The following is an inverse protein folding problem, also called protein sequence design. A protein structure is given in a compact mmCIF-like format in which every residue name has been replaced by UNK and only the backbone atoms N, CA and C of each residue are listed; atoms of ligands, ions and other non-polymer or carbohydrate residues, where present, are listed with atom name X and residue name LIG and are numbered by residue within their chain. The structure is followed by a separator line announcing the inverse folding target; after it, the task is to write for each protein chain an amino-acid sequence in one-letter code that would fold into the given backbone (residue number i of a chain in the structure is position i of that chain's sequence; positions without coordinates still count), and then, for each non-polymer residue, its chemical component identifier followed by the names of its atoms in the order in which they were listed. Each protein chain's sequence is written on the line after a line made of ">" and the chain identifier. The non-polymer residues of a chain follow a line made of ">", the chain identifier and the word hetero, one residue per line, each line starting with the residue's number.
data_IF_448848729721
#
_entry.id   IF_448848729721
#
_cell.length_a   1.000
_cell.length_b   1.000
_cell.length_c   1.000
_cell.angle_alpha   90.00
_cell.angle_beta   90.00
_cell.angle_gamma   90.00
#
_symmetry.space_group_name_H-M   'P 1'
#
loop_
_entity.id
_entity.type
_entity.pdbx_description
1 polymer ?
#
# COMPACT_ATOMS: atom_id res chain seq x y z
N UNK A 1 -27.22 4.91 -9.62
CA UNK A 1 -27.71 3.96 -9.38
C UNK A 1 -27.09 3.96 -7.28
N UNK A 2 -28.48 3.90 -6.91
CA UNK A 2 -28.21 4.05 -5.12
C UNK A 2 -27.23 2.94 -4.64
N UNK A 3 -26.53 3.69 -3.67
CA UNK A 3 -25.28 2.82 -2.91
C UNK A 3 -25.66 1.55 -2.60
N UNK A 4 -26.95 1.15 -2.15
CA UNK A 4 -27.53 -0.16 -1.75
C UNK A 4 -27.47 -1.00 -3.14
N UNK A 5 -27.99 -0.53 -4.02
CA UNK A 5 -27.91 -1.25 -5.06
C UNK A 5 -26.33 -1.78 -5.91
N UNK A 6 -25.56 -1.16 -5.56
CA UNK A 6 -24.14 -0.84 -5.99
C UNK A 6 -23.75 -2.16 -5.11
N UNK A 7 -23.71 -1.97 -3.78
CA UNK A 7 -22.92 -2.81 -2.79
C UNK A 7 -23.71 -3.78 -2.80
N UNK A 8 -24.72 -4.61 -3.21
CA UNK A 8 -25.38 -6.16 -3.26
C UNK A 8 -24.60 -6.35 -4.83
N UNK A 9 -24.52 -5.51 -5.73
CA UNK A 9 -23.81 -5.91 -7.28
C UNK A 9 -22.46 -6.49 -6.88
N UNK A 10 -21.90 -5.70 -6.16
CA UNK A 10 -20.28 -5.76 -5.33
C UNK A 10 -20.61 -7.56 -4.67
N UNK A 11 -21.05 -7.40 -3.74
CA UNK A 11 -21.03 -8.88 -2.97
C UNK A 11 -21.68 -10.16 -4.19
N UNK A 12 -22.26 -10.19 -5.12
CA UNK A 12 -22.76 -10.79 -5.94
C UNK A 12 -21.44 -11.52 -7.06
N UNK A 13 -20.67 -9.93 -7.70
CA UNK A 13 -19.71 -10.36 -8.32
C UNK A 13 -18.51 -11.33 -7.08
N UNK A 14 -18.17 -10.24 -5.97
CA UNK A 14 -17.58 -11.15 -5.05
C UNK A 14 -17.91 -12.71 -4.95
N UNK A 15 -19.32 -13.32 -5.05
CA UNK A 15 -19.02 -14.54 -4.55
C UNK A 15 -19.43 -15.37 -6.18
N UNK A 16 -19.38 -14.58 -6.63
CA UNK A 16 -18.93 -15.19 -8.39
C UNK A 16 -17.33 -15.71 -8.28
N UNK A 17 -16.60 -14.58 -7.84
CA UNK A 17 -14.82 -15.04 -8.35
C UNK A 17 -14.22 -15.66 -7.21
N UNK A 18 -15.12 -15.81 -5.93
CA UNK A 18 -14.72 -16.40 -4.87
C UNK A 18 -15.03 -18.15 -5.08
N UNK A 19 -16.51 -18.82 -5.56
CA UNK A 19 -16.67 -19.61 -6.70
C UNK A 19 -15.36 -20.04 -7.78
N UNK A 20 -15.27 -18.96 -8.62
CA UNK A 20 -14.10 -19.52 -9.46
C UNK A 20 -12.94 -19.27 -9.17
N UNK A 21 -12.29 -18.99 -7.78
CA UNK A 21 -10.92 -19.48 -6.85
C UNK A 21 -10.98 -20.81 -6.25
N UNK A 22 -12.20 -21.09 -5.57
CA UNK A 22 -12.44 -22.01 -5.00
C UNK A 22 -12.40 -23.47 -5.66
N UNK A 23 -12.92 -23.29 -7.23
CA UNK A 23 -12.72 -24.28 -8.35
C UNK A 23 -11.37 -24.19 -8.80
N UNK A 24 -10.41 -23.51 -8.55
CA UNK A 24 -9.19 -23.52 -8.99
C UNK A 24 -8.49 -23.22 -10.28
N UNK A 25 -9.67 -22.53 -10.74
CA UNK A 25 -9.72 -22.17 -12.32
C UNK A 25 -8.79 -21.36 -12.90
N UNK A 26 -7.84 -21.06 -12.40
CA UNK A 26 -6.55 -19.72 -12.65
C UNK A 26 -5.24 -20.30 -11.80
N UNK A 27 -5.10 -21.78 -11.31
CA UNK A 27 -3.86 -22.03 -10.51
C UNK A 27 -3.05 -22.28 -11.33
N UNK A 28 -3.12 -22.36 -12.58
CA UNK A 28 -2.08 -22.70 -13.90
C UNK A 28 -0.97 -21.38 -13.96
N UNK A 29 -2.24 -20.38 -13.30
CA UNK A 29 -1.04 -19.30 -13.55
C UNK A 29 0.62 -19.22 -12.53
N UNK A 30 -0.12 -19.72 -11.33
CA UNK A 30 0.87 -20.08 -10.36
C UNK A 30 1.61 -20.91 -9.97
N UNK A 31 3.01 -20.76 -9.36
CA UNK A 31 4.04 -21.81 -9.04
C UNK A 31 3.21 -23.08 -8.22
N UNK A 32 3.24 -24.04 -8.67
CA UNK A 32 2.70 -25.31 -7.62
C UNK A 32 3.10 -25.12 -6.01
N UNK A 33 2.22 -25.65 -5.49
CA UNK A 33 2.79 -25.29 -3.70
C UNK A 33 3.45 -26.52 -3.47
N UNK A 34 4.64 -26.07 -3.29
CA UNK A 34 5.90 -26.83 -2.63
C UNK A 34 5.46 -27.74 -1.86
N UNK A 35 5.82 -29.32 -2.00
CA UNK A 35 5.56 -30.51 -1.03
C UNK A 35 6.71 -30.50 0.13
N UNK A 36 6.58 -29.99 1.16
CA UNK A 36 7.28 -29.98 2.12
C UNK A 36 7.16 -31.22 2.95
N UNK A 37 8.14 -31.95 3.58
CA UNK A 37 8.29 -32.89 4.44
C UNK A 37 9.23 -32.36 5.58
N UNK A 38 8.96 -33.27 7.11
CA UNK A 38 8.94 -33.44 8.44
C UNK A 38 10.60 -33.45 8.05
N UNK A 39 11.09 -32.49 9.05
CA UNK A 39 12.91 -32.24 9.39
C UNK A 39 13.16 -32.24 7.59
N UNK A 40 13.17 -31.54 6.95
CA UNK A 40 13.30 -30.75 5.60
C UNK A 40 13.80 -29.49 6.25
N UNK A 41 15.53 -29.71 5.50
CA UNK A 41 16.52 -28.36 5.80
C UNK A 41 16.23 -26.97 4.25
N UNK A 42 16.44 -26.16 4.65
CA UNK A 42 16.58 -25.40 3.84
C UNK A 42 17.75 -24.13 4.13
N UNK A 43 18.30 -23.90 3.05
CA UNK A 43 19.11 -22.61 3.61
C UNK A 43 19.02 -21.58 3.25
N UNK A 44 17.84 -21.17 3.40
CA UNK A 44 17.01 -19.51 3.66
C UNK A 44 15.38 -19.92 3.63
N UNK A 45 15.01 -19.54 4.27
CA UNK A 45 13.51 -19.61 4.35
C UNK A 45 12.85 -17.66 4.14
N UNK A 46 12.10 -17.66 3.59
CA UNK A 46 11.43 -16.24 2.79
C UNK A 46 10.10 -16.11 3.89
N UNK A 47 9.70 -15.01 4.39
CA UNK A 47 8.50 -14.94 4.91
C UNK A 47 7.86 -13.88 4.34
N UNK A 48 6.68 -14.25 3.95
CA UNK A 48 6.14 -13.19 2.82
C UNK A 48 6.26 -13.35 1.42
N UNK A 49 5.27 -13.74 0.47
CA UNK A 49 5.52 -13.30 -1.03
C UNK A 49 5.22 -12.30 -1.51
N UNK A 50 5.02 -11.26 -1.11
CA UNK A 50 4.91 -10.01 -1.11
C UNK A 50 6.05 -9.34 -2.39
N UNK A 51 5.88 -8.35 -2.98
CA UNK A 51 6.77 -7.66 -3.75
C UNK A 51 8.63 -8.30 -3.31
N UNK A 52 8.88 -7.51 -2.50
CA UNK A 52 10.21 -7.93 -2.12
C UNK A 52 10.63 -9.13 -1.57
N UNK A 53 9.19 -10.10 -1.14
CA UNK A 53 9.95 -11.51 -0.44
C UNK A 53 10.02 -12.58 -2.26
N UNK A 54 9.14 -12.26 -3.21
CA UNK A 54 8.97 -12.69 -4.47
C UNK A 54 10.24 -12.52 -5.22
N UNK A 55 10.77 -10.98 -5.18
CA UNK A 55 12.05 -10.35 -5.54
C UNK A 55 13.06 -11.52 -4.91
N UNK A 56 12.84 -11.51 -3.94
CA UNK A 56 14.20 -12.09 -3.05
C UNK A 56 14.33 -13.71 -3.52
N UNK A 57 13.08 -14.19 -3.31
CA UNK A 57 13.20 -15.92 -3.35
C UNK A 57 13.73 -15.83 -4.79
N UNK A 58 12.84 -15.55 -5.85
CA UNK A 58 13.54 -15.53 -7.33
C UNK A 58 15.29 -15.76 -7.26
N UNK A 59 15.84 -14.22 -6.89
CA UNK A 59 16.77 -14.03 -7.02
C UNK A 59 18.09 -15.55 -6.20
N UNK A 60 17.37 -15.80 -5.10
CA UNK A 60 17.92 -16.75 -4.14
C UNK A 60 18.10 -17.84 -4.99
N UNK A 61 16.73 -18.35 -5.69
CA UNK A 61 16.95 -20.01 -5.98
C UNK A 61 17.09 -19.59 -8.12
N UNK A 62 18.08 -18.75 -8.17
CA UNK A 62 18.65 -18.64 -9.04
C UNK A 62 20.10 -19.53 -8.95
N UNK A 63 20.30 -19.68 -7.90
CA UNK A 63 22.23 -20.04 -7.22
C UNK A 63 21.95 -21.90 -7.01
N UNK A 64 22.29 -22.34 -8.17
CA UNK A 64 21.90 -23.67 -8.33
C UNK A 64 22.66 -25.06 -7.02
N UNK A 65 22.55 -24.41 -5.84
CA UNK A 65 23.14 -25.35 -4.77
C UNK A 65 22.51 -24.91 -3.26
N UNK A 66 21.56 -23.91 -3.75
CA UNK A 66 20.66 -22.83 -2.57
C UNK A 66 19.44 -23.27 -2.62
N UNK A 67 19.11 -24.14 -1.79
CA UNK A 67 17.55 -24.53 -1.35
C UNK A 67 16.51 -23.51 -0.64
N UNK A 68 15.65 -22.84 -1.22
CA UNK A 68 15.02 -21.55 -0.52
C UNK A 68 13.49 -22.29 -0.44
N UNK A 69 13.10 -21.93 0.79
CA UNK A 69 11.42 -22.11 1.25
C UNK A 69 10.95 -20.62 0.91
N UNK A 70 9.79 -20.14 0.18
CA UNK A 70 8.89 -19.42 0.04
C UNK A 70 7.62 -19.38 1.07
N UNK A 71 7.11 -18.55 1.81
CA UNK A 71 5.69 -19.11 2.75
C UNK A 71 5.07 -17.44 2.42
N UNK A 72 3.64 -18.11 2.48
CA UNK A 72 2.90 -17.00 2.54
C UNK A 72 1.52 -17.47 3.25
N UNK A 73 1.26 -15.97 3.60
CA UNK A 73 -0.09 -16.48 4.66
C UNK A 73 -1.17 -16.40 3.42
N UNK A 74 -1.33 -15.81 2.51
CA UNK A 74 -2.45 -16.05 1.39
C UNK A 74 -2.35 -16.50 0.41
N UNK A 75 -2.74 -16.98 -0.12
CA UNK A 75 -3.60 -17.64 -1.10
C UNK A 75 -2.59 -17.15 -3.00
N UNK A 76 -2.78 -17.96 -3.67
CA UNK A 76 -2.68 -17.25 -5.10
C UNK A 76 -3.35 -16.32 -5.76
N UNK A 77 -3.12 -15.21 -6.43
CA UNK A 77 -4.28 -13.99 -6.57
C UNK A 77 -5.34 -14.80 -7.52
N UNK A 78 -6.42 -14.24 -7.07
CA UNK A 78 -7.59 -14.52 -7.79
C UNK A 78 -7.69 -13.52 -9.02
N UNK A 79 -8.51 -13.67 -9.81
CA UNK A 79 -8.55 -13.10 -11.54
C UNK A 79 -8.53 -12.00 -11.51
N UNK A 80 -9.89 -11.55 -10.61
CA UNK A 80 -10.48 -9.86 -10.16
C UNK A 80 -8.69 -8.82 -9.99
N UNK A 81 -7.67 -9.56 -9.58
CA UNK A 81 -6.38 -9.20 -9.83
C UNK A 81 -6.05 -8.67 -10.56
N UNK A 82 -5.66 -9.42 -11.41
CA UNK A 82 -5.21 -8.68 -12.67
C UNK A 82 -5.71 -8.39 -13.89
N UNK A 83 -6.96 -7.89 -13.52
CA UNK A 83 -7.92 -7.00 -14.01
C UNK A 83 -8.41 -5.79 -13.85
N UNK A 84 -7.83 -4.32 -14.82
CA UNK A 84 -8.47 -3.12 -14.49
C UNK A 84 -8.89 -2.73 -13.66
N UNK A 85 -9.33 -2.13 -12.61
CA UNK A 85 -10.84 -1.80 -11.52
C UNK A 85 -11.43 -2.83 -10.90
N UNK A 86 -11.18 -4.25 -11.21
CA UNK A 86 -11.38 -5.45 -10.45
C UNK A 86 -10.74 -5.43 -8.74
N UNK A 87 -9.51 -4.74 -8.58
CA UNK A 87 -9.11 -5.22 -7.54
C UNK A 87 -10.10 -4.41 -6.16
N UNK A 88 -10.94 -3.65 -6.68
CA UNK A 88 -11.84 -3.02 -5.72
C UNK A 88 -12.54 -3.85 -4.93
N UNK A 89 -12.83 -5.08 -5.74
CA UNK A 89 -13.83 -6.17 -4.74
C UNK A 89 -13.16 -7.27 -4.08
N UNK A 90 -11.60 -6.82 -3.88
CA UNK A 90 -11.10 -7.61 -3.17
C UNK A 90 -10.68 -6.76 -1.73
N UNK A 91 -10.94 -5.36 -1.36
CA UNK A 91 -11.45 -5.02 0.00
C UNK A 91 -11.94 -6.23 0.95
N UNK A 92 -11.71 -6.02 2.03
CA UNK A 92 -12.81 -6.66 2.99
C UNK A 92 -13.31 -8.13 2.53
N UNK A 93 -12.27 -8.72 1.70
CA UNK A 93 -12.22 -10.06 0.69
C UNK A 93 -11.33 -11.07 1.78
N UNK A 94 -11.11 -12.14 2.07
CA UNK A 94 -10.00 -13.16 2.15
C UNK A 94 -8.23 -12.72 1.65
N UNK A 95 -8.79 -12.08 0.81
CA UNK A 95 -7.60 -11.42 -0.33
C UNK A 95 -6.92 -9.92 0.18
N UNK A 96 -7.26 -9.71 1.18
CA UNK A 96 -7.14 -8.36 1.97
C UNK A 96 -7.17 -8.93 3.47
N UNK A 97 -5.99 -8.60 4.43
CA UNK A 97 -5.73 -8.21 5.63
C UNK A 97 -6.53 -7.71 6.44
N UNK A 98 -7.07 -7.00 6.04
CA UNK A 98 -8.25 -6.18 6.92
C UNK A 98 -7.94 -5.15 7.77
N UNK A 99 -6.87 -4.92 7.76
CA UNK A 99 -6.24 -4.25 9.03
C UNK A 99 -6.44 -2.77 9.21
N UNK A 100 -6.77 -2.77 10.76
CA UNK A 100 -7.46 -1.16 11.11
C UNK A 100 -6.56 -0.52 12.07
N UNK A 101 -6.29 0.75 12.17
CA UNK A 101 -5.59 1.34 12.81
C UNK A 101 -6.53 1.59 13.94
N UNK A 102 -5.65 1.53 15.11
CA UNK A 102 -6.40 1.97 16.68
C UNK A 102 -5.88 3.72 16.31
N UNK A 103 -6.89 4.12 17.09
CA UNK A 103 -6.55 5.82 16.67
C UNK A 103 -5.36 6.49 17.88
N UNK A 104 -4.62 6.94 17.45
CA UNK A 104 -3.39 7.33 18.49
C UNK A 104 -3.90 8.92 18.56
N UNK A 105 -5.12 9.23 18.36
CA UNK A 105 -5.35 10.64 19.07
C UNK A 105 -4.84 11.88 17.91
N UNK A 106 -4.44 11.40 16.47
CA UNK A 106 -4.80 12.33 16.07
C UNK A 106 -5.24 12.11 15.14
N UNK A 107 -6.30 13.56 14.67
CA UNK A 107 -7.66 13.62 13.81
C UNK A 107 -7.17 13.32 12.49
N UNK A 108 -7.18 12.89 11.10
CA UNK A 108 -7.24 13.19 10.13
C UNK A 108 -8.25 13.28 9.52
N UNK A 109 -8.26 15.01 9.25
CA UNK A 109 -9.57 15.46 8.84
C UNK A 109 -10.03 15.70 7.66
N UNK A 110 -9.30 15.49 6.58
CA UNK A 110 -9.37 14.59 5.17
C UNK A 110 -10.00 13.66 4.76
N UNK A 111 -9.81 12.40 5.93
CA UNK A 111 -10.85 11.07 6.19
C UNK A 111 -12.00 11.50 6.40
N UNK A 112 -12.70 10.63 6.44
CA UNK A 112 -14.07 9.99 6.59
C UNK A 112 -14.96 9.50 7.88
N UNK A 113 -13.80 8.68 8.23
CA UNK A 113 -13.74 8.11 9.51
C UNK A 113 -13.08 8.32 10.57
N UNK A 114 -12.91 7.65 11.65
CA UNK A 114 -11.70 7.79 12.88
C UNK A 114 -10.89 6.73 12.98
N UNK A 115 -11.02 5.77 12.47
CA UNK A 115 -9.84 4.95 12.34
C UNK A 115 -9.43 4.52 10.72
N UNK A 116 -8.34 4.34 10.85
CA UNK A 116 -7.49 3.95 9.26
C UNK A 116 -7.93 2.44 8.73
N UNK A 117 -8.12 2.25 7.41
CA UNK A 117 -8.07 0.88 7.17
C UNK A 117 -6.96 0.46 6.32
N UNK A 118 -6.13 -0.11 6.53
CA UNK A 118 -5.20 -0.38 5.95
C UNK A 118 -5.30 -1.75 5.03
N UNK A 119 -5.86 -1.59 3.82
CA UNK A 119 -6.16 -2.74 2.79
C UNK A 119 -4.31 -3.24 2.43
N UNK A 120 -4.50 -4.18 2.57
CA UNK A 120 -2.93 -4.90 2.27
C UNK A 120 -3.44 -6.09 1.75
N UNK A 121 -2.75 -6.67 0.43
CA UNK A 121 -2.72 -8.08 -0.30
C UNK A 121 -2.69 -9.10 0.53
N UNK A 122 -3.17 -10.23 0.87
CA UNK A 122 -3.22 -11.49 1.23
C UNK A 122 -2.92 -12.46 0.57
N UNK A 123 -2.19 -12.43 -0.50
CA UNK A 123 -1.69 -13.17 -1.58
C UNK A 123 -0.32 -13.20 -1.94
N UNK A 124 -0.15 -13.92 -2.76
CA UNK A 124 1.36 -14.04 -3.40
C UNK A 124 1.28 -12.57 -4.49
N UNK A 125 2.70 -11.97 -4.55
CA UNK A 125 2.67 -10.68 -5.95
C UNK A 125 1.82 -10.07 -5.51
N UNK A 126 1.51 -9.44 -4.47
CA UNK A 126 0.71 -8.25 -3.81
C UNK A 126 1.30 -6.99 -4.10
N UNK A 127 0.51 -6.16 -5.29
CA UNK A 127 1.33 -4.33 -5.24
C UNK A 127 0.62 -4.48 -6.65
N UNK A 128 -0.83 -3.64 -6.29
CA UNK A 128 -0.88 -2.47 -7.49
C UNK A 128 -1.82 -1.43 -7.43
N UNK A 129 -1.51 -0.03 -7.77
CA UNK A 129 -1.26 0.70 -6.87
C UNK A 129 -1.91 2.60 -7.60
N UNK A 130 -3.04 2.38 -8.18
CA UNK A 130 -3.88 3.56 -8.59
C UNK A 130 -5.52 4.19 -8.35
N UNK A 131 -6.21 3.80 -8.74
CA UNK A 131 -7.58 4.20 -8.42
C UNK A 131 -7.69 3.57 -6.64
N UNK A 132 -7.29 2.27 -6.30
CA UNK A 132 -7.12 1.70 -5.10
C UNK A 132 -6.69 3.17 -4.47
N UNK A 133 -5.50 3.75 -4.34
CA UNK A 133 -4.86 4.85 -3.66
C UNK A 133 -5.88 6.39 -3.40
N UNK A 134 -6.22 6.79 -4.03
CA UNK A 134 -7.02 7.57 -3.60
C UNK A 134 -8.31 8.19 -2.71
N UNK A 135 -9.16 7.06 -2.87
CA UNK A 135 -10.50 6.68 -2.33
C UNK A 135 -10.48 5.66 -1.52
N UNK A 136 -9.42 4.39 -1.62
CA UNK A 136 -9.86 3.35 -0.95
C UNK A 136 -8.40 2.77 -0.07
N UNK A 137 -7.52 3.22 -0.42
CA UNK A 137 -6.10 3.59 0.60
C UNK A 137 -5.91 4.46 1.41
N UNK A 138 -5.74 5.61 0.65
CA UNK A 138 -5.88 6.95 1.39
C UNK A 138 -7.58 7.69 2.03
N UNK A 139 -8.79 7.03 1.63
CA UNK A 139 -9.78 7.03 2.03
C UNK A 139 -10.07 9.00 2.31
N UNK A 140 -9.85 9.25 0.54
CA UNK A 140 -10.20 10.95 0.85
C UNK A 140 -11.00 11.49 0.39
N UNK A 141 -11.77 12.68 0.39
CA UNK A 141 -13.37 13.10 0.64
C UNK A 141 -13.05 12.79 -0.99
N UNK A 142 -14.67 13.10 -1.56
CA UNK A 142 -14.89 12.57 -3.23
C UNK A 142 -14.16 14.16 -3.43
N UNK A 143 -14.51 15.30 -3.39
CA UNK A 143 -13.62 16.40 -3.31
C UNK A 143 -12.52 16.73 -3.79
N UNK A 144 -11.78 16.04 -3.05
CA UNK A 144 -10.35 15.66 -3.19
C UNK A 144 -9.33 14.74 -4.54
N UNK A 145 -10.66 13.75 -4.17
CA UNK A 145 -10.70 12.70 -5.47
C UNK A 145 -10.67 13.10 -6.73
N UNK A 146 -12.05 13.61 -7.20
CA UNK A 146 -12.40 15.00 -8.20
C UNK A 146 -11.20 16.17 -8.39
N UNK A 147 -10.52 16.52 -7.31
CA UNK A 147 -9.31 17.66 -8.36
C UNK A 147 -8.33 16.94 -8.17
N UNK A 148 -7.92 15.59 -7.99
CA UNK A 148 -6.57 15.22 -8.52
C UNK A 148 -7.36 14.83 -9.75
N UNK A 149 -8.66 13.86 -10.03
CA UNK A 149 -8.64 13.57 -11.36
C UNK A 149 -9.31 14.65 -12.55
N UNK A 150 -9.65 15.83 -11.99
CA UNK A 150 -10.13 16.52 -12.95
C UNK A 150 -8.53 17.28 -13.47
N UNK A 151 -7.24 17.10 -12.60
CA UNK A 151 -5.84 17.56 -12.79
C UNK A 151 -5.32 16.58 -13.88
N UNK A 152 -5.82 15.13 -13.83
CA UNK A 152 -5.49 14.30 -15.39
C UNK A 152 -6.08 14.20 -16.30
N UNK A 153 -7.03 14.95 -15.91
CA UNK A 153 -8.29 15.07 -17.69
C UNK A 153 -7.36 15.56 -18.72
N UNK A 154 -7.01 14.64 -19.55
CA UNK A 154 -6.20 14.84 -20.86
C UNK A 154 -4.86 15.22 -20.81
N UNK A 155 -3.97 14.65 -19.46
CA UNK A 155 -2.75 14.63 -19.51
C UNK A 155 -2.60 13.32 -18.71
N UNK A 156 -0.94 12.61 -18.77
CA UNK A 156 -0.32 11.56 -18.66
C UNK A 156 -0.32 12.00 -16.58
N UNK A 157 -0.60 10.86 -16.10
CA UNK A 157 -0.60 11.50 -14.30
C UNK A 157 0.73 10.34 -14.08
N UNK A 158 1.81 11.01 -13.35
CA UNK A 158 3.02 10.26 -12.40
C UNK A 158 3.34 10.55 -11.07
N UNK A 159 3.00 9.29 -10.44
CA UNK A 159 2.71 9.26 -9.35
C UNK A 159 4.43 8.88 -8.13
N UNK A 160 4.60 9.81 -7.82
CA UNK A 160 5.92 9.32 -7.06
C UNK A 160 5.91 9.70 -5.46
N UNK A 161 6.13 8.19 -4.84
CA UNK A 161 6.15 8.16 -3.60
C UNK A 161 7.34 8.33 -2.70
N UNK A 162 7.55 9.15 -1.91
CA UNK A 162 8.96 9.84 -1.04
C UNK A 162 8.98 8.87 0.01
N UNK A 163 9.92 7.46 0.26
CA UNK A 163 9.84 6.97 1.28
C UNK A 163 11.10 6.98 1.90
N UNK A 164 11.26 6.71 3.34
CA UNK A 164 12.32 6.91 3.77
C UNK A 164 12.88 5.63 3.89
N UNK A 165 13.61 4.80 3.23
CA UNK A 165 14.05 3.55 2.90
C UNK A 165 15.50 3.11 4.02
N UNK A 166 15.66 3.98 5.10
CA UNK A 166 16.50 4.26 6.24
C UNK A 166 16.10 4.63 7.40
N UNK A 167 15.06 4.26 7.61
CA UNK A 167 14.03 4.82 8.96
C UNK A 167 14.74 4.87 10.34
N UNK A 168 15.15 5.12 11.24
CA UNK A 168 15.73 4.97 12.75
C UNK A 168 14.75 4.95 13.65
N UNK A 169 13.48 5.26 13.23
CA UNK A 169 12.50 4.92 13.87
C UNK A 169 12.01 3.10 14.09
N UNK A 170 11.71 2.78 15.26
CA UNK A 170 11.43 1.07 14.71
C UNK A 170 9.87 1.09 15.58
N UNK A 171 9.38 0.15 14.98
CA UNK A 171 8.31 -0.58 15.52
C UNK A 171 8.52 -1.99 16.50
N UNK A 172 7.65 -2.52 16.58
CA UNK A 172 7.14 -3.90 17.11
C UNK A 172 6.26 -4.39 17.31
N UNK A 173 6.66 -5.93 16.91
CA UNK A 173 5.26 -6.82 17.01
C UNK A 173 5.20 -7.52 17.95
N UNK A 174 4.20 -7.66 18.58
CA UNK A 174 3.82 -8.48 19.94
C UNK A 174 2.79 -9.22 19.59
N UNK A 175 3.09 -10.83 20.25
CA UNK A 175 2.23 -11.99 20.02
C UNK A 175 0.44 -11.26 20.90
N UNK A 176 -0.16 -11.17 20.13
CA UNK A 176 -1.36 -10.69 21.10
C UNK A 176 -1.78 -11.93 22.25
N UNK A 177 -1.54 -12.92 21.86
CA UNK A 177 -2.16 -14.37 22.41
C UNK A 177 -1.10 -15.39 22.29
N UNK A 178 -1.49 -16.23 22.74
CA UNK A 178 -0.29 -17.56 23.05
C UNK A 178 -1.20 -18.26 21.44
N UNK A 179 -2.42 -18.12 21.53
CA UNK A 179 -3.23 -19.03 20.36
C UNK A 179 -2.28 -18.09 18.56
N UNK A 180 -1.36 -19.03 17.90
CA UNK A 180 -1.12 -18.71 16.56
C UNK A 180 -2.28 -18.02 15.58
N UNK A 181 -3.45 -18.46 15.81
CA UNK A 181 -4.89 -17.61 14.62
C UNK A 181 -4.66 -16.46 14.96
N UNK A 182 -4.41 -15.74 16.11
CA UNK A 182 -4.95 -14.50 16.75
C UNK A 182 -3.87 -13.53 15.91
N UNK A 183 -4.96 -12.90 15.82
CA UNK A 183 -2.84 -11.61 14.59
C UNK A 183 -2.20 -11.03 15.65
N UNK A 184 -1.13 -10.40 15.02
CA UNK A 184 -0.17 -9.89 16.17
C UNK A 184 -0.07 -8.71 16.30
N UNK A 185 -0.09 -8.05 17.41
CA UNK A 185 -0.35 -6.92 17.69
C UNK A 185 1.08 -6.08 17.09
N UNK A 186 0.66 -4.84 16.10
CA UNK A 186 1.81 -4.82 15.06
C UNK A 186 2.00 -3.25 15.71
N UNK A 187 3.01 -2.48 16.29
CA UNK A 187 3.04 -1.39 16.36
C UNK A 187 4.33 -0.34 15.18
N UNK A 188 3.52 0.22 13.89
CA UNK A 188 4.70 0.60 13.37
C UNK A 188 5.69 1.16 13.64
N UNK A 189 5.80 2.77 14.74
CA UNK A 189 6.64 3.08 15.08
C UNK A 189 7.23 4.25 14.17
N UNK A 190 6.40 4.51 13.41
CA UNK A 190 6.67 5.63 12.44
C UNK A 190 7.02 6.76 13.20
N UNK A 191 7.82 7.74 12.49
CA UNK A 191 8.07 9.41 12.84
C UNK A 191 8.05 9.17 14.34
N UNK A 192 9.01 8.11 15.46
CA UNK A 192 8.74 8.22 16.61
C UNK A 192 10.26 8.71 16.76
N UNK A 193 11.10 8.37 15.63
CA UNK A 193 12.14 9.51 15.46
C UNK A 193 12.63 10.75 15.00
N UNK A 194 12.17 12.08 15.05
CA UNK A 194 12.15 13.37 14.72
C UNK A 194 12.82 13.49 13.46
N UNK A 195 14.44 12.53 13.24
CA UNK A 195 15.42 12.65 11.95
C UNK A 195 14.76 12.24 11.13
N UNK A 196 13.73 11.08 11.17
CA UNK A 196 13.32 10.20 10.11
C UNK A 196 12.26 11.27 9.54
N UNK A 197 11.74 12.17 10.61
CA UNK A 197 10.74 13.39 9.81
C UNK A 197 11.77 14.70 8.92
N UNK A 198 12.42 14.72 9.23
CA UNK A 198 13.50 15.67 9.10
C UNK A 198 14.14 15.20 7.30
N UNK A 199 14.69 13.79 7.57
CA UNK A 199 15.00 13.44 6.46
C UNK A 199 14.36 13.10 5.32
N UNK A 200 13.02 12.71 5.67
CA UNK A 200 11.89 13.01 4.87
C UNK A 200 11.48 14.37 4.13
N UNK A 201 11.28 15.31 5.08
CA UNK A 201 11.41 16.74 4.07
C UNK A 201 12.02 17.09 3.55
N UNK A 202 13.93 16.56 3.74
CA UNK A 202 14.90 16.65 2.63
C UNK A 202 14.29 15.92 1.28
N UNK A 203 14.00 14.66 1.85
CA UNK A 203 13.93 14.08 0.09
C UNK A 203 12.68 15.02 -0.57
N UNK A 204 11.36 14.80 0.02
CA UNK A 204 10.42 15.80 -0.94
C UNK A 204 11.75 17.29 -1.25
N UNK A 205 11.98 17.87 -0.69
CA UNK A 205 12.84 19.50 -1.09
C UNK A 205 13.75 18.74 -2.26
N UNK A 206 14.50 17.97 -2.05
CA UNK A 206 15.63 17.11 -3.52
C UNK A 206 14.48 16.35 -4.39
N UNK A 207 13.93 16.50 -4.35
CA UNK A 207 12.58 15.93 -5.62
C UNK A 207 12.29 16.84 -6.31
N UNK A 208 11.77 18.54 -6.09
CA UNK A 208 11.95 19.80 -6.80
C UNK A 208 12.04 19.61 -7.76
N UNK A 209 13.76 19.55 -8.04
CA UNK A 209 14.72 19.47 -9.09
C UNK A 209 14.41 18.72 -10.17
N UNK A 210 13.61 17.67 -10.04
CA UNK A 210 13.29 16.40 -11.10
C UNK A 210 12.11 17.46 -12.00
N UNK A 211 11.19 18.40 -11.67
CA UNK A 211 10.14 18.47 -12.45
C UNK A 211 11.25 20.08 -13.27
N UNK A 212 12.10 20.51 -13.27
CA UNK A 212 12.94 21.44 -14.00
C UNK A 212 13.68 20.79 -14.58
N UNK A 213 14.17 19.28 -14.66
CA UNK A 213 14.98 18.77 -15.76
C UNK A 213 14.33 19.24 -17.38
N UNK A 214 15.02 18.62 -18.37
CA UNK A 214 14.96 18.78 -19.57
C UNK A 214 13.67 18.29 -20.01
N UNK A 215 13.53 16.98 -19.47
CA UNK A 215 12.43 16.22 -20.14
C UNK A 215 11.11 16.53 -19.23
N UNK A 216 10.90 16.86 -18.17
CA UNK A 216 9.72 17.67 -17.47
C UNK A 216 9.47 18.65 -18.13
N UNK A 217 10.20 19.20 -18.44
CA UNK A 217 9.93 20.86 -19.18
C UNK A 217 9.74 20.55 -20.83
N UNK A 218 9.82 19.75 -21.66
CA UNK A 218 9.52 18.93 -22.97
C UNK A 218 7.80 18.61 -22.77
N UNK A 219 8.10 18.17 -22.01
CA UNK A 219 6.05 17.84 -21.69
C UNK A 219 5.00 18.14 -21.41
N UNK A 220 5.48 19.46 -20.86
CA UNK A 220 4.56 20.12 -20.20
C UNK A 220 4.48 19.88 -18.91
N UNK A 221 5.37 19.06 -17.83
CA UNK A 221 5.11 18.16 -16.80
C UNK A 221 4.88 19.24 -15.15
N UNK A 222 4.05 19.48 -15.01
CA UNK A 222 3.24 20.54 -13.55
C UNK A 222 3.24 19.15 -12.54
N UNK A 223 3.55 20.04 -11.37
CA UNK A 223 3.28 19.08 -9.85
C UNK A 223 2.03 19.87 -9.61
N UNK A 224 1.22 18.71 -9.06
CA UNK A 224 0.12 19.31 -9.02
C UNK A 224 -0.29 19.73 -7.26
N UNK A 225 -1.48 20.69 -7.03
CA UNK A 225 -1.47 21.60 -5.94
C UNK A 225 -1.73 20.75 -4.86
N UNK A 226 -1.16 20.82 -3.89
CA UNK A 226 -1.90 20.30 -2.75
C UNK A 226 -3.14 20.60 -2.51
N UNK A 227 -4.62 19.80 -2.08
CA UNK A 227 -5.80 20.11 -1.63
C UNK A 227 -5.80 21.15 -0.48
N UNK A 228 -6.34 22.18 -0.30
CA UNK A 228 -6.29 22.85 0.60
C UNK A 228 -7.18 22.59 1.85
N UNK A 229 -8.00 21.77 2.06
CA UNK A 229 -8.82 20.75 2.58
C UNK A 229 -7.66 20.28 3.58
N UNK A 230 -6.51 19.72 2.86
CA UNK A 230 -5.71 18.97 3.83
C UNK A 230 -4.17 19.94 4.51
N UNK A 231 -4.21 21.19 4.29
CA UNK A 231 -4.01 22.15 4.79
C UNK A 231 -4.05 21.84 6.45
N UNK A 232 -2.87 21.56 7.18
CA UNK A 232 -2.22 21.32 8.47
C UNK A 232 -2.29 20.34 9.31
N UNK A 233 -1.80 19.47 8.22
CA UNK A 233 -2.00 17.64 8.64
C UNK A 233 -0.60 16.74 8.04
N UNK A 234 0.19 16.22 9.22
CA UNK A 234 1.44 15.74 8.60
C UNK A 234 1.22 14.69 8.38
N UNK A 235 -0.03 13.77 8.46
CA UNK A 235 0.20 12.26 8.10
C UNK A 235 -0.51 12.78 6.37
N UNK A 236 -1.47 13.04 6.37
CA UNK A 236 -1.87 13.70 4.83
C UNK A 236 -1.05 14.29 3.78
N UNK A 237 0.19 15.23 4.26
CA UNK A 237 1.55 15.57 3.84
C UNK A 237 2.53 14.77 3.28
N UNK A 238 2.29 13.23 3.76
CA UNK A 238 3.65 12.40 2.92
C UNK A 238 2.58 11.88 1.80
N UNK A 239 1.15 12.13 1.27
CA UNK A 239 0.67 12.17 -0.02
C UNK A 239 0.34 13.24 -0.65
N UNK A 240 0.74 14.26 -0.15
CA UNK A 240 1.00 15.87 -1.28
C UNK A 240 1.77 15.80 -1.50
N UNK A 241 2.34 16.25 -2.66
CA UNK A 241 3.08 16.41 -4.05
C UNK A 241 3.68 17.97 -3.46
N UNK A 242 5.07 17.95 -3.68
CA UNK A 242 5.64 19.22 -3.44
C UNK A 242 6.25 20.31 -2.32
N UNK A 243 6.76 21.10 -2.63
CA UNK A 243 7.61 22.33 -1.31
C UNK A 243 6.73 22.60 -0.07
N UNK A 244 4.83 22.49 -0.46
CA UNK A 244 3.77 22.47 -0.07
C UNK A 244 3.90 21.76 1.33
N UNK A 245 3.94 20.48 0.99
CA UNK A 245 4.09 18.96 1.71
C UNK A 245 4.98 19.38 3.01
N UNK A 246 6.23 19.46 2.76
CA UNK A 246 7.24 20.21 3.29
C UNK A 246 7.58 20.95 4.42
N UNK A 247 6.96 22.33 3.89
CA UNK A 247 6.78 23.24 4.43
C UNK A 247 5.81 23.25 5.78
N UNK A 248 4.75 22.45 5.55
CA UNK A 248 3.16 22.06 6.69
C UNK A 248 4.14 21.12 7.74
N UNK A 249 5.09 19.79 7.05
CA UNK A 249 5.49 19.36 7.87
C UNK A 249 6.79 19.93 9.12
N UNK A 250 7.02 20.84 8.45
CA UNK A 250 8.33 21.76 9.65
C UNK A 250 7.40 22.71 10.42
N UNK A 251 6.22 23.36 9.96
CA UNK A 251 5.06 23.95 10.66
C UNK A 251 4.57 23.04 12.18
N UNK A 252 3.97 21.88 11.30
CA UNK A 252 3.80 21.09 12.75
C UNK A 252 4.23 20.70 13.90
N UNK A 253 5.41 20.04 13.17
CA UNK A 253 6.76 19.65 14.14
C UNK A 253 7.69 20.43 15.04
N UNK A 254 7.39 21.80 14.58
CA UNK A 254 8.05 23.51 15.54
C UNK A 254 10.09 23.08 14.77
N UNK A 255 9.88 22.31 13.34
CA UNK A 255 11.13 22.35 12.90
C UNK A 255 11.76 23.75 12.17
N UNK A 256 11.20 24.75 12.95
CA UNK A 256 11.75 26.24 12.21
C UNK A 256 12.84 26.42 12.41
#
# INVERSE_FOLDING_TARGET
>A
MDAATAFKTVEVLQGAFKIMAALHLTNYLWPHQAVVRDNQSYDFIVVGAGTAGSLIANRLSEIEHINVLLIEAGGDPPFESDLPGLPLLMKRSGYDWNYTAEYDGYKDTCHLQTYYEFTLGKMLGSAEVMLFYCTFAFRFSNEICDNMYKQGVDRLQAFNEILNIRPKSRGKVLLKSTNPEDPPEVYNGFFTNKEDVEDLIDYILDFNPVMNTTYYREVEGTMSDADPACAGNPVGSILMIGEKAADMIKADHNLI
#
